data_IF_520863958175
#
_entry.id   IF_520863958175
#
_cell.length_a   1.000
_cell.length_b   1.000
_cell.length_c   1.000
_cell.angle_alpha   90.00
_cell.angle_beta   90.00
_cell.angle_gamma   90.00
#
_symmetry.space_group_name_H-M   'P 1'
#
loop_
_entity.id
_entity.type
_entity.pdbx_description
1 polymer ?
#
# COMPACT_ATOMS: atom_id res chain seq x y z
N UNK A 1 20.42 -12.35 -28.03
CA UNK A 1 19.39 -11.92 -27.85
C UNK A 1 19.62 -10.79 -27.35
N UNK A 2 18.99 -9.53 -28.28
CA UNK A 2 19.45 -8.18 -27.70
C UNK A 2 18.07 -7.92 -26.85
N UNK A 3 18.60 -7.34 -25.75
CA UNK A 3 17.57 -6.96 -24.74
C UNK A 3 17.23 -5.43 -25.07
N UNK A 4 16.31 -4.95 -26.01
CA UNK A 4 15.50 -3.56 -26.08
C UNK A 4 15.43 -3.20 -24.91
N UNK A 5 16.03 -2.06 -24.23
CA UNK A 5 15.42 -1.09 -22.51
C UNK A 5 13.89 -0.33 -23.16
N UNK A 6 13.10 -1.36 -22.58
CA UNK A 6 11.75 -0.82 -22.87
C UNK A 6 11.57 0.51 -21.41
N UNK A 7 11.80 1.33 -22.46
CA UNK A 7 11.23 2.72 -21.44
C UNK A 7 10.03 2.81 -20.38
N UNK A 8 10.19 3.17 -19.05
CA UNK A 8 9.45 3.26 -18.07
C UNK A 8 8.21 4.12 -18.18
N UNK A 9 7.18 4.07 -19.38
CA UNK A 9 6.34 4.65 -19.45
C UNK A 9 5.46 5.44 -18.48
N UNK A 10 5.15 6.33 -18.77
CA UNK A 10 3.76 7.03 -17.58
C UNK A 10 2.80 6.29 -17.71
N UNK A 11 2.80 4.93 -17.68
CA UNK A 11 1.60 3.90 -17.30
C UNK A 11 1.10 3.69 -16.02
N UNK A 12 1.38 4.27 -14.63
CA UNK A 12 1.33 3.79 -13.34
C UNK A 12 -0.05 4.39 -12.79
N UNK A 13 -0.60 5.62 -13.17
CA UNK A 13 -1.65 6.19 -12.32
C UNK A 13 -2.92 4.95 -12.60
N UNK A 14 -3.48 4.58 -14.32
CA UNK A 14 -4.65 3.64 -14.29
C UNK A 14 -4.56 2.62 -13.90
N UNK A 15 -3.13 1.97 -14.37
CA UNK A 15 -3.00 0.56 -13.66
C UNK A 15 -3.43 0.44 -12.24
N UNK A 16 -2.91 1.19 -11.13
CA UNK A 16 -3.01 1.41 -10.03
C UNK A 16 -4.37 1.76 -9.54
N UNK A 17 -5.22 2.39 -9.78
CA UNK A 17 -6.26 2.75 -9.88
C UNK A 17 -7.19 1.27 -10.21
N UNK A 18 -6.93 0.52 -11.43
CA UNK A 18 -7.15 -0.76 -11.80
C UNK A 18 -7.30 -2.41 -10.48
N UNK A 19 -5.72 -2.02 -9.66
CA UNK A 19 -5.74 -2.63 -8.69
C UNK A 19 -6.24 -2.25 -7.47
N UNK A 20 -6.86 -0.85 -7.36
CA UNK A 20 -7.91 -0.72 -6.41
C UNK A 20 -9.06 -1.41 -6.17
N UNK A 21 -9.92 -1.88 -7.21
CA UNK A 21 -11.04 -2.78 -7.31
C UNK A 21 -10.57 -4.24 -6.81
N UNK A 22 -9.53 -4.54 -7.52
CA UNK A 22 -8.84 -5.93 -7.46
C UNK A 22 -8.18 -6.21 -5.53
N UNK A 23 -7.68 -5.42 -5.06
CA UNK A 23 -7.70 -5.01 -3.47
C UNK A 23 -9.08 -5.01 -2.77
N UNK A 24 -10.17 -4.41 -3.14
CA UNK A 24 -11.37 -3.89 -2.52
C UNK A 24 -11.72 -5.64 -2.65
N UNK A 25 -11.60 -6.62 -4.10
CA UNK A 25 -12.46 -7.52 -3.94
C UNK A 25 -12.01 -8.79 -3.13
N UNK A 26 -10.28 -8.66 -2.78
CA UNK A 26 -9.78 -9.47 -2.38
C UNK A 26 -10.29 -9.37 -0.68
N UNK A 27 -10.12 -8.08 -0.77
CA UNK A 27 -10.56 -7.89 1.09
C UNK A 27 -12.36 -7.91 1.28
N UNK A 28 -13.20 -7.98 0.70
CA UNK A 28 -14.53 -8.16 1.28
C UNK A 28 -14.87 -9.46 1.20
N UNK A 29 -14.00 -10.32 0.40
CA UNK A 29 -13.82 -12.10 1.20
C UNK A 29 -13.96 -12.25 2.26
N UNK A 30 -13.42 -11.74 2.80
CA UNK A 30 -12.34 -11.83 4.68
C UNK A 30 -13.46 -11.39 5.46
N UNK A 31 -14.21 -10.34 4.62
CA UNK A 31 -15.28 -9.83 5.70
C UNK A 31 -16.64 -10.35 5.43
N UNK A 32 -16.65 -11.34 5.09
CA UNK A 32 -17.65 -11.67 3.88
C UNK A 32 -19.11 -12.75 4.97
N UNK A 33 -19.00 -12.72 6.12
CA UNK A 33 -19.47 -13.35 7.18
C UNK A 33 -20.32 -12.64 8.25
N UNK A 34 -21.42 -12.73 8.03
CA UNK A 34 -22.34 -11.79 9.27
C UNK A 34 -23.74 -11.11 8.64
N UNK A 35 -23.52 -10.89 7.40
CA UNK A 35 -24.48 -9.65 6.80
C UNK A 35 -25.94 -10.33 6.93
N UNK A 36 -25.70 -11.85 6.98
CA UNK A 36 -27.56 -11.95 6.49
C UNK A 36 -28.14 -11.38 7.95
N UNK A 37 -28.02 -10.82 8.92
CA UNK A 37 -28.43 -10.92 9.60
C UNK A 37 -29.03 -8.73 10.10
N UNK A 38 -28.37 -8.13 9.26
CA UNK A 38 -28.22 -7.22 9.24
C UNK A 38 -28.43 -5.78 7.96
N UNK A 39 -28.70 -6.44 7.14
CA UNK A 39 -29.32 -6.11 5.39
C UNK A 39 -28.46 -5.41 4.78
N UNK A 40 -29.11 -4.99 3.13
CA UNK A 40 -28.33 -4.71 2.29
C UNK A 40 -28.11 -3.88 2.27
N UNK A 41 -28.54 -2.68 3.15
CA UNK A 41 -28.15 -1.07 3.45
C UNK A 41 -26.85 -0.94 4.23
N UNK A 42 -27.03 -2.05 5.27
CA UNK A 42 -25.71 -2.00 6.14
C UNK A 42 -24.07 -2.49 5.41
N UNK A 43 -24.84 -3.42 4.73
CA UNK A 43 -23.53 -3.79 3.28
C UNK A 43 -23.25 -2.83 3.03
N UNK A 44 -23.68 -2.55 2.14
CA UNK A 44 -23.50 -1.57 0.88
C UNK A 44 -22.43 -0.17 1.77
N UNK A 45 -23.11 0.47 2.58
CA UNK A 45 -22.17 1.28 3.72
C UNK A 45 -21.16 0.98 3.80
N UNK A 46 -20.90 -0.80 4.25
CA UNK A 46 -19.78 -1.20 5.07
C UNK A 46 -18.72 -1.10 3.42
N UNK A 47 -19.26 -1.43 2.34
CA UNK A 47 -18.13 -1.99 0.69
C UNK A 47 -17.89 -0.42 1.12
N UNK A 48 -19.00 0.48 0.52
CA UNK A 48 -18.80 1.84 -0.18
C UNK A 48 -17.31 2.53 0.93
N UNK A 49 -17.29 1.83 2.44
CA UNK A 49 -16.53 2.26 3.53
C UNK A 49 -14.97 1.80 3.32
N UNK A 50 -14.72 0.61 2.96
CA UNK A 50 -13.69 -0.30 2.94
C UNK A 50 -13.48 0.37 1.34
N UNK A 51 -13.80 0.54 0.34
CA UNK A 51 -13.74 0.76 -0.90
C UNK A 51 -12.83 2.55 -0.60
N UNK A 52 -13.26 3.45 0.10
CA UNK A 52 -12.87 4.56 0.01
C UNK A 52 -11.64 4.53 0.78
N UNK A 53 -12.01 3.84 2.05
CA UNK A 53 -10.56 3.62 2.62
C UNK A 53 -9.00 3.16 1.90
N UNK A 54 -9.33 2.09 1.34
CA UNK A 54 -8.45 1.72 0.08
C UNK A 54 -8.04 2.59 -1.00
N UNK A 55 -9.17 3.38 -1.57
CA UNK A 55 -8.55 4.43 -2.06
C UNK A 55 -7.42 5.32 -2.03
N UNK A 56 -7.99 6.10 -0.40
CA UNK A 56 -7.11 6.83 0.65
C UNK A 56 -5.57 6.40 0.85
N UNK A 57 -5.87 4.93 1.11
CA UNK A 57 -4.45 4.51 1.38
C UNK A 57 -3.27 4.32 0.23
N UNK A 58 -4.45 4.10 -1.21
CA UNK A 58 -3.55 3.96 -2.05
C UNK A 58 -3.44 5.19 -3.16
N UNK A 59 -3.78 6.45 -2.69
CA UNK A 59 -3.34 7.89 -2.91
C UNK A 59 -1.92 7.94 -1.82
N UNK A 60 -2.20 7.83 -0.74
CA UNK A 60 -0.82 8.15 0.32
C UNK A 60 0.41 7.26 -0.13
N UNK A 61 0.10 6.10 -0.24
CA UNK A 61 0.97 4.69 -1.16
C UNK A 61 1.81 5.49 -2.57
N UNK A 62 1.11 6.57 -3.68
CA UNK A 62 1.53 6.72 -4.52
C UNK A 62 2.56 8.27 -4.61
N UNK A 63 2.15 8.98 -3.42
CA UNK A 63 2.47 10.00 -2.98
C UNK A 63 4.28 9.61 -2.46
N UNK A 64 4.02 8.29 -1.53
CA UNK A 64 5.22 8.09 -0.97
C UNK A 64 6.25 7.21 -2.30
N UNK A 65 5.86 6.59 -3.38
CA UNK A 65 6.04 6.15 -4.10
C UNK A 65 7.00 7.49 -4.98
N UNK A 66 6.20 8.59 -5.22
CA UNK A 66 6.66 9.66 -6.05
C UNK A 66 7.98 10.31 -5.42
N UNK A 67 7.84 10.51 -4.08
CA UNK A 67 8.86 10.85 -2.90
C UNK A 67 10.00 10.26 -3.15
N UNK A 68 9.86 8.89 -2.90
CA UNK A 68 11.05 7.90 -2.79
C UNK A 68 11.64 7.76 -4.08
N UNK A 69 11.10 8.21 -5.83
CA UNK A 69 11.73 8.62 -6.50
C UNK A 69 12.38 9.54 -6.66
N UNK A 70 12.03 10.74 -5.92
CA UNK A 70 12.72 11.64 -6.07
C UNK A 70 14.08 12.36 -5.12
N UNK A 71 13.99 11.17 -3.74
CA UNK A 71 14.93 10.95 -3.24
C UNK A 71 16.04 9.93 -3.60
N UNK A 72 15.88 9.16 -4.75
CA UNK A 72 16.63 7.86 -5.04
C UNK A 72 16.55 6.84 -4.60
N UNK A 73 15.59 6.13 -3.69
CA UNK A 73 15.17 5.22 -3.20
C UNK A 73 14.69 3.94 -3.96
N UNK A 74 15.23 3.39 -3.67
CA UNK A 74 14.63 1.88 -4.56
C UNK A 74 13.77 1.13 -3.80
N UNK A 75 12.28 1.42 -3.79
CA UNK A 75 11.33 0.72 -3.61
C UNK A 75 11.12 -1.27 -3.57
N UNK A 76 11.69 -1.73 -3.78
CA UNK A 76 11.49 -3.34 -3.94
C UNK A 76 9.95 -3.92 -4.16
N UNK A 77 8.93 -3.16 -3.28
CA UNK A 77 7.90 -3.79 -3.44
C UNK A 77 6.76 -3.16 -2.03
N UNK A 78 5.84 -3.25 -1.93
CA UNK A 78 4.93 -2.11 -1.07
C UNK A 78 3.78 -3.44 -0.48
N UNK A 79 3.66 -3.87 0.78
CA UNK A 79 2.69 -4.40 1.27
C UNK A 79 1.17 -3.72 1.94
N UNK A 80 0.42 -4.24 1.49
CA UNK A 80 -1.17 -4.01 2.26
C UNK A 80 -1.66 -4.90 2.99
N UNK A 81 -1.77 -4.27 4.94
CA UNK A 81 -2.83 -5.21 5.32
C UNK A 81 -3.61 -4.16 6.09
N UNK A 82 -5.42 -4.89 5.81
CA UNK A 82 -6.27 -4.13 6.56
C UNK A 82 -5.88 -4.77 8.14
N UNK A 83 -6.09 -4.33 8.86
CA UNK A 83 -6.54 -4.63 10.74
C UNK A 83 -7.35 -4.75 10.86
N UNK A 84 -8.90 -3.52 10.16
CA UNK A 84 -10.18 -3.66 10.11
C UNK A 84 -10.74 -2.24 10.18
N UNK A 85 -11.71 -2.11 9.70
CA UNK A 85 -12.74 -1.03 8.82
C UNK A 85 -12.36 0.48 8.54
N UNK A 86 -11.43 0.54 9.79
CA UNK A 86 -10.62 1.51 10.18
C UNK A 86 -9.57 2.19 9.86
N UNK A 87 -8.97 0.77 9.82
CA UNK A 87 -7.17 0.85 9.51
C UNK A 87 -6.44 0.01 8.67
N UNK A 88 -5.34 0.70 7.78
CA UNK A 88 -5.02 0.09 7.43
C UNK A 88 -3.22 0.19 7.63
N UNK A 89 -2.53 -0.77 7.31
CA UNK A 89 -1.08 -1.02 7.52
C UNK A 89 -0.43 -0.93 6.25
N UNK A 90 0.52 -0.22 5.75
CA UNK A 90 1.23 -0.36 4.34
C UNK A 90 2.89 -0.40 4.99
N UNK A 91 3.60 -1.76 4.36
CA UNK A 91 4.90 -1.88 4.62
C UNK A 91 5.74 -1.35 2.93
N UNK A 92 6.54 -0.42 3.14
CA UNK A 92 7.57 -0.46 1.84
C UNK A 92 8.35 -1.18 2.31
N UNK A 93 9.12 -1.90 1.19
CA UNK A 93 10.26 -2.93 0.93
C UNK A 93 11.52 -1.96 0.29
N UNK A 94 12.83 -1.64 1.27
CA UNK A 94 14.01 -0.82 0.05
C UNK A 94 15.07 -1.90 0.27
N UNK A 95 15.91 -1.66 -0.40
CA UNK A 95 17.62 -2.34 -0.25
C UNK A 95 18.00 -2.11 0.75
N UNK A 96 19.00 -2.74 0.94
CA UNK A 96 19.78 -2.58 2.75
C UNK A 96 20.49 -1.19 2.73
N UNK A 97 21.00 -1.01 1.30
CA UNK A 97 22.06 0.50 1.10
C UNK A 97 20.90 1.85 1.26
N UNK A 98 19.61 1.80 0.74
CA UNK A 98 18.87 2.37 1.35
C UNK A 98 18.07 2.73 2.84
N UNK A 99 18.26 1.46 3.06
CA UNK A 99 17.40 1.02 4.48
C UNK A 99 18.23 1.92 5.24
N UNK A 100 19.69 1.44 5.65
CA UNK A 100 21.08 2.38 6.06
C UNK A 100 21.03 3.91 5.77
N UNK A 101 20.77 4.47 4.75
CA UNK A 101 20.77 5.41 3.68
C UNK A 101 20.49 6.61 4.91
N UNK A 102 21.45 8.12 4.73
CA UNK A 102 20.64 9.36 5.09
C UNK A 102 19.20 9.47 4.48
N UNK A 103 19.31 9.19 3.22
CA UNK A 103 17.84 9.43 2.41
C UNK A 103 16.30 8.94 2.89
N UNK A 104 16.88 7.81 3.74
CA UNK A 104 15.63 7.23 4.09
C UNK A 104 14.91 8.11 5.08
N UNK A 105 15.91 8.98 6.05
CA UNK A 105 15.25 9.78 7.20
C UNK A 105 14.32 10.82 6.22
N UNK A 106 14.37 11.58 5.41
CA UNK A 106 13.49 12.02 4.42
C UNK A 106 12.17 11.39 4.15
N UNK A 107 12.23 10.14 3.44
CA UNK A 107 11.50 9.18 3.78
C UNK A 107 10.32 9.15 4.73
N UNK A 108 11.01 8.78 5.75
CA UNK A 108 10.29 8.89 7.08
C UNK A 108 9.39 9.84 7.72
N UNK A 109 10.14 11.15 7.58
CA UNK A 109 9.40 12.44 7.62
C UNK A 109 8.45 12.45 7.10
N UNK A 110 8.54 12.38 5.59
CA UNK A 110 7.14 12.29 4.60
C UNK A 110 6.33 11.03 4.84
N UNK A 111 6.64 10.15 5.41
CA UNK A 111 5.59 9.15 6.21
C UNK A 111 5.12 9.42 7.67
N UNK A 112 5.69 10.22 8.32
CA UNK A 112 5.24 10.85 9.77
C UNK A 112 3.95 11.68 9.09
N UNK A 113 3.99 12.73 8.38
CA UNK A 113 3.36 13.74 7.68
C UNK A 113 2.73 13.24 7.24
N UNK A 114 2.61 12.33 6.37
CA UNK A 114 1.37 11.71 5.94
C UNK A 114 0.02 10.67 6.87
N UNK A 115 0.98 10.19 7.97
CA UNK A 115 0.38 9.08 8.53
C UNK A 115 -0.49 10.64 9.70
N UNK A 116 -0.09 11.24 9.72
CA UNK A 116 -0.80 12.36 10.88
C UNK A 116 -1.85 13.28 9.97
N UNK A 117 -1.75 13.37 8.86
CA UNK A 117 -2.81 14.07 7.84
C UNK A 117 -3.87 12.44 7.46
N UNK A 118 -3.54 11.78 7.48
CA UNK A 118 -4.38 10.31 7.47
C UNK A 118 -5.38 10.10 8.99
N UNK A 119 -4.70 10.48 9.64
CA UNK A 119 -5.59 10.12 11.27
C UNK A 119 -7.05 11.61 10.48
N UNK A 120 -8.22 10.51 10.83
CA UNK A 120 -9.62 11.36 10.98
C UNK A 120 -9.81 10.17 12.22
N UNK A 121 -10.98 10.82 12.63
CA UNK A 121 -11.77 9.56 13.51
C UNK A 121 -12.53 8.64 13.56
N UNK A 122 -12.08 8.50 12.10
CA UNK A 122 -12.75 7.63 11.16
C UNK A 122 -12.16 6.50 10.21
N UNK A 123 -10.64 6.40 9.93
CA UNK A 123 -9.54 6.47 9.35
C UNK A 123 -7.98 6.54 9.40
N UNK A 124 -7.28 5.50 9.42
CA UNK A 124 -6.12 5.61 10.02
C UNK A 124 -5.09 4.92 8.79
N UNK A 125 -4.14 5.59 8.29
CA UNK A 125 -2.84 4.34 7.83
C UNK A 125 -2.01 4.51 8.79
N UNK A 126 -1.32 3.53 8.74
CA UNK A 126 0.03 3.30 9.29
C UNK A 126 1.04 2.76 8.49
N UNK A 127 1.91 3.40 8.24
CA UNK A 127 3.62 3.13 6.94
C UNK A 127 4.30 3.01 7.98
N UNK A 128 5.39 1.61 7.29
CA UNK A 128 6.17 1.49 8.14
C UNK A 128 6.99 1.24 6.57
N UNK A 129 8.91 1.30 6.81
CA UNK A 129 9.43 0.76 6.08
C UNK A 129 10.46 -0.34 6.55
N UNK A 130 10.87 -1.53 5.47
CA UNK A 130 11.60 -2.92 5.58
C UNK A 130 12.65 -2.58 4.85
N UNK A 131 13.75 -3.42 5.01
CA UNK A 131 14.83 -3.97 3.91
C UNK A 131 14.34 -5.20 3.82
N UNK A 132 14.63 -5.61 2.29
CA UNK A 132 14.84 -7.13 2.03
C UNK A 132 16.45 -7.27 2.09
N UNK A 133 16.24 -8.52 2.96
CA UNK A 133 17.63 -9.19 2.92
C UNK A 133 17.30 -10.91 2.20
N UNK A 134 18.63 -11.82 2.04
CA UNK A 134 18.41 -13.12 1.82
C UNK A 134 17.46 -14.03 2.65
N UNK A 135 16.96 -13.57 3.43
CA UNK A 135 16.17 -14.61 4.97
C UNK A 135 14.75 -13.94 4.16
N UNK A 136 14.41 -13.21 3.84
CA UNK A 136 13.57 -12.68 3.86
C UNK A 136 12.18 -13.18 2.92
N UNK A 137 11.41 -13.86 3.64
CA UNK A 137 10.45 -14.45 3.24
C UNK A 137 9.29 -14.04 3.21
N UNK A 138 8.70 -13.40 1.88
CA UNK A 138 7.39 -12.89 1.77
C UNK A 138 6.11 -13.52 2.50
N UNK A 139 5.97 -14.56 2.75
CA UNK A 139 5.26 -15.74 3.80
C UNK A 139 5.32 -15.06 4.97
N UNK A 140 6.26 -14.75 5.78
CA UNK A 140 6.36 -14.16 6.79
C UNK A 140 5.13 -12.28 6.92
N UNK A 141 4.93 -12.03 5.37
CA UNK A 141 4.09 -10.98 5.97
C UNK A 141 2.54 -11.28 5.52
N UNK A 142 2.02 -11.61 6.53
CA UNK A 142 0.36 -11.58 6.52
C UNK A 142 -0.33 -10.32 6.42
N UNK A 143 -0.02 -9.84 4.86
CA UNK A 143 -0.38 -8.93 3.76
C UNK A 143 -1.72 -9.44 3.15
N UNK A 144 -2.85 -8.32 3.10
CA UNK A 144 -3.73 -8.58 2.01
C UNK A 144 -3.61 -7.96 0.55
N UNK A 145 -2.35 -7.38 0.19
CA UNK A 145 -1.86 -7.00 -0.84
C UNK A 145 -0.57 -6.79 -1.22
N UNK A 146 -0.05 -6.77 -2.15
CA UNK A 146 1.15 -6.88 -2.71
C UNK A 146 1.53 -5.75 -4.27
N UNK A 147 2.47 -5.20 -3.85
CA UNK A 147 2.85 -4.24 -5.36
C UNK A 147 4.18 -4.64 -5.20
N UNK A 148 4.21 -5.70 -6.56
CA UNK A 148 6.02 -5.43 -6.64
C UNK A 148 6.10 -4.26 -7.61
N UNK A 149 7.42 -3.98 -7.44
CA UNK A 149 8.48 -2.58 -7.71
C UNK A 149 9.38 -3.12 -8.56
N UNK A 150 9.92 -4.33 -8.26
CA UNK A 150 11.36 -4.74 -8.90
C UNK A 150 10.53 -5.07 -10.80
N UNK A 151 11.57 -4.62 -11.55
CA UNK A 151 11.72 -4.78 -12.94
C UNK A 151 12.52 -5.08 -13.38
#
# INVERSE_FOLDING_TARGET
>A
MEITPHTAHSQSFEFSLKTGDAYYNDMMRFFGDGWEARGIDDKEKFENKIKANVNYTMGFIHELIKFAKLKDIELLGIFLKIENTHSQSVVFLVSLEDYVSGKLLDFYSQIQKIEKNSRSGLYRASFSVMYKDDEFETSALDCDGFINLLS
#
